data_IF_366379215942
#
_entry.id   IF_366379215942
#
_cell.length_a   1.000
_cell.length_b   1.000
_cell.length_c   1.000
_cell.angle_alpha   90.00
_cell.angle_beta   90.00
_cell.angle_gamma   90.00
#
_symmetry.space_group_name_H-M   'P 1'
#
loop_
_entity.id
_entity.type
_entity.pdbx_description
1 polymer ?
#
# COMPACT_ATOMS: atom_id res chain seq x y z
N UNK A 1 -46.07 25.56 42.06
CA UNK A 1 -46.47 25.95 40.81
C UNK A 1 -44.79 26.05 39.86
N UNK A 2 -44.65 25.12 39.07
CA UNK A 2 -42.87 25.29 38.46
C UNK A 2 -42.32 25.04 38.80
N UNK A 3 -41.42 23.42 38.17
CA UNK A 3 -40.44 22.59 38.57
C UNK A 3 -38.93 23.15 37.95
N UNK A 4 -37.53 22.45 38.22
CA UNK A 4 -36.67 22.67 38.33
C UNK A 4 -35.97 22.93 36.61
N UNK A 5 -34.47 23.54 36.87
CA UNK A 5 -33.64 23.24 35.83
C UNK A 5 -32.21 23.04 36.71
N UNK A 6 -31.91 21.51 36.76
CA UNK A 6 -31.09 21.25 36.85
C UNK A 6 -29.82 21.41 35.78
N UNK A 7 -28.99 22.37 35.87
CA UNK A 7 -27.87 22.39 34.46
C UNK A 7 -27.05 21.18 34.92
N UNK A 8 -26.89 19.92 34.26
CA UNK A 8 -25.82 18.76 34.75
C UNK A 8 -24.70 18.97 33.66
N UNK A 9 -23.68 19.73 34.24
CA UNK A 9 -22.24 19.65 33.64
C UNK A 9 -21.94 18.46 33.29
N UNK A 10 -21.81 18.00 31.78
CA UNK A 10 -21.75 16.63 31.14
C UNK A 10 -19.61 16.87 30.71
N UNK A 11 -18.92 16.69 31.84
CA UNK A 11 -17.62 16.23 31.25
C UNK A 11 -17.51 15.24 30.58
N UNK A 12 -17.21 15.86 29.73
CA UNK A 12 -16.67 14.77 28.63
C UNK A 12 -15.23 14.46 28.71
N UNK A 13 -14.93 13.73 29.10
CA UNK A 13 -13.33 12.82 29.46
C UNK A 13 -13.26 12.63 27.75
N UNK A 14 -12.38 13.57 27.16
CA UNK A 14 -11.81 12.73 25.63
C UNK A 14 -10.72 11.64 26.23
N UNK A 15 -10.55 10.36 26.42
CA UNK A 15 -9.45 9.48 26.13
C UNK A 15 -8.76 9.60 25.02
N UNK A 16 -7.82 9.88 24.89
CA UNK A 16 -6.83 9.62 23.94
C UNK A 16 -6.27 8.22 23.73
N UNK A 17 -6.75 7.33 22.86
CA UNK A 17 -5.97 6.34 22.80
C UNK A 17 -4.94 6.30 21.67
N UNK A 18 -3.30 6.66 22.55
CA UNK A 18 -2.17 6.56 22.67
C UNK A 18 -1.62 5.63 22.91
N UNK A 19 -2.35 4.16 23.44
CA UNK A 19 -1.48 3.34 23.83
C UNK A 19 -1.18 2.19 23.24
N UNK A 20 -1.15 1.78 21.95
CA UNK A 20 -0.60 1.22 21.18
C UNK A 20 0.14 0.65 20.48
N UNK A 21 0.69 1.89 19.80
CA UNK A 21 1.51 2.57 18.82
C UNK A 21 3.06 2.41 19.94
N UNK A 22 3.27 3.37 20.42
CA UNK A 22 4.31 2.96 21.81
C UNK A 22 5.03 1.99 22.02
N UNK A 23 4.04 0.93 22.35
CA UNK A 23 4.47 -0.67 22.86
C UNK A 23 5.17 -0.93 21.78
N UNK A 24 4.58 -0.95 20.58
CA UNK A 24 4.86 -1.63 19.52
C UNK A 24 5.93 -1.20 18.55
N UNK A 25 6.57 0.26 19.00
CA UNK A 25 7.96 0.69 18.66
C UNK A 25 9.20 0.75 19.55
N UNK A 26 8.62 0.08 20.80
CA UNK A 26 9.54 -0.28 21.69
C UNK A 26 10.21 -1.76 21.67
N UNK A 27 9.22 -2.36 21.11
CA UNK A 27 9.37 -3.88 20.66
C UNK A 27 10.42 -3.64 19.22
N UNK A 28 10.56 -3.30 18.30
CA UNK A 28 11.02 -2.79 17.44
C UNK A 28 12.41 -2.67 17.50
N UNK A 29 12.75 -1.67 18.46
CA UNK A 29 13.94 -1.32 18.98
C UNK A 29 14.66 -1.83 19.65
N UNK A 30 14.47 -2.89 20.65
CA UNK A 30 14.71 -3.65 21.18
C UNK A 30 15.30 -5.07 20.82
N UNK A 31 14.03 -5.66 19.50
CA UNK A 31 14.55 -6.46 18.45
C UNK A 31 16.03 -6.21 17.64
N UNK A 32 15.90 -4.83 17.29
CA UNK A 32 17.10 -4.73 16.44
C UNK A 32 18.08 -4.26 17.42
N UNK A 33 18.31 -4.26 18.65
CA UNK A 33 19.30 -4.05 19.63
C UNK A 33 19.78 -5.57 19.62
N UNK A 34 19.22 -5.97 19.88
CA UNK A 34 19.27 -7.62 20.26
C UNK A 34 20.40 -8.94 18.80
N UNK A 35 18.98 -7.69 17.55
CA UNK A 35 20.27 -8.25 16.56
C UNK A 35 21.64 -8.12 16.74
N UNK A 36 21.83 -6.86 16.87
CA UNK A 36 23.42 -6.50 16.89
C UNK A 36 24.13 -6.95 18.10
N UNK A 37 23.78 -7.38 18.68
CA UNK A 37 24.38 -7.60 20.20
C UNK A 37 24.99 -9.17 19.04
N UNK A 38 23.95 -10.24 19.00
CA UNK A 38 24.08 -11.51 18.64
C UNK A 38 25.03 -11.47 17.07
N UNK A 39 24.79 -10.55 16.49
CA UNK A 39 25.87 -10.74 15.56
C UNK A 39 27.30 -10.20 15.83
N UNK A 40 27.44 -9.33 16.59
CA UNK A 40 28.67 -9.35 17.33
C UNK A 40 29.42 -10.10 18.78
N UNK A 41 28.88 -11.03 18.49
CA UNK A 41 28.72 -12.56 19.35
C UNK A 41 29.18 -13.31 18.28
N UNK A 42 29.39 -13.10 16.82
CA UNK A 42 29.04 -14.42 16.24
C UNK A 42 28.10 -15.12 15.81
N UNK A 43 27.23 -14.91 16.06
CA UNK A 43 26.12 -15.48 15.93
C UNK A 43 24.65 -15.00 15.12
N UNK A 44 25.35 -15.31 13.67
CA UNK A 44 24.71 -14.62 12.47
C UNK A 44 23.16 -15.14 12.54
N UNK A 45 22.82 -15.93 12.54
CA UNK A 45 21.19 -16.79 12.14
C UNK A 45 20.31 -16.29 13.17
N UNK A 46 20.97 -16.19 14.04
CA UNK A 46 19.81 -15.64 15.18
C UNK A 46 19.69 -14.02 15.17
N UNK A 47 20.58 -13.53 14.77
CA UNK A 47 21.01 -11.76 14.47
C UNK A 47 20.30 -11.29 13.41
N UNK A 48 20.30 -12.75 12.50
CA UNK A 48 19.26 -12.08 11.09
C UNK A 48 17.74 -12.22 11.52
N UNK A 49 17.30 -13.50 12.43
CA UNK A 49 15.90 -13.31 12.93
C UNK A 49 15.34 -12.05 13.49
N UNK A 50 16.25 -11.76 14.62
CA UNK A 50 15.94 -10.84 15.64
C UNK A 50 15.84 -9.70 14.96
N UNK A 51 16.83 -9.39 14.08
CA UNK A 51 16.86 -7.77 12.81
C UNK A 51 15.59 -8.11 12.14
N UNK A 52 15.11 -9.40 11.38
CA UNK A 52 13.52 -9.58 10.31
C UNK A 52 13.24 -9.08 11.31
N UNK A 53 12.43 -9.62 12.60
CA UNK A 53 11.27 -9.36 13.28
C UNK A 53 10.99 -7.54 13.31
N UNK A 54 12.61 -7.17 13.65
CA UNK A 54 12.48 -5.95 13.97
C UNK A 54 11.78 -5.08 12.47
N UNK A 55 12.18 -5.67 11.75
CA UNK A 55 12.08 -5.12 10.36
C UNK A 55 10.10 -5.22 9.92
N UNK A 56 9.82 -6.30 10.44
CA UNK A 56 8.22 -6.42 10.33
C UNK A 56 7.48 -5.43 11.60
N UNK A 57 8.21 -5.07 12.51
CA UNK A 57 7.40 -4.19 13.31
C UNK A 57 7.38 -3.17 12.59
N UNK A 58 8.76 -2.35 12.24
CA UNK A 58 8.80 -1.44 11.69
C UNK A 58 7.97 -1.05 10.16
N UNK A 59 7.76 -2.33 9.95
CA UNK A 59 6.70 -2.57 8.39
C UNK A 59 5.27 -2.21 8.96
N UNK A 60 5.23 -2.78 9.93
CA UNK A 60 3.29 -2.86 10.47
C UNK A 60 3.23 -1.41 10.91
N UNK A 61 3.96 -0.47 11.01
CA UNK A 61 3.87 0.62 11.44
C UNK A 61 4.21 2.14 10.43
N UNK A 62 4.84 1.46 9.34
CA UNK A 62 4.49 2.32 8.20
C UNK A 62 3.18 2.12 7.56
N UNK A 63 2.92 3.26 7.09
CA UNK A 63 1.72 3.84 6.17
C UNK A 63 2.20 2.93 5.02
N UNK A 64 1.13 2.27 4.33
CA UNK A 64 0.30 2.05 2.75
C UNK A 64 1.27 3.27 2.27
N UNK A 65 2.33 2.34 2.10
CA UNK A 65 3.13 3.29 0.43
C UNK A 65 3.43 2.43 -0.88
N UNK A 66 4.20 2.98 -1.64
CA UNK A 66 4.84 2.72 -2.64
C UNK A 66 5.97 2.75 -2.93
N UNK A 67 6.69 1.80 -2.94
CA UNK A 67 8.42 2.16 -3.20
C UNK A 67 8.89 2.18 -4.93
N UNK A 68 7.86 1.76 -5.65
CA UNK A 68 8.05 1.82 -7.04
C UNK A 68 6.59 1.97 -7.67
N UNK A 69 6.82 3.00 -8.41
CA UNK A 69 5.53 3.16 -9.25
C UNK A 69 5.77 3.31 -10.83
N UNK A 70 5.53 2.43 -12.37
CA UNK A 70 6.17 3.01 -13.08
C UNK A 70 5.19 2.33 -14.38
N UNK A 71 5.19 3.21 -15.35
CA UNK A 71 4.76 2.82 -16.30
C UNK A 71 5.66 1.57 -17.43
N UNK A 72 5.27 0.38 -17.50
CA UNK A 72 5.82 -0.66 -18.17
C UNK A 72 5.23 -1.49 -19.47
N UNK A 73 6.31 -1.43 -20.82
CA UNK A 73 6.20 -2.61 -21.63
C UNK A 73 5.30 -3.72 -21.74
N UNK A 74 5.82 -4.36 -20.74
CA UNK A 74 5.31 -5.69 -20.65
C UNK A 74 4.81 -5.80 -18.85
N UNK A 75 4.03 -7.31 -18.39
CA UNK A 75 3.67 -7.14 -17.41
C UNK A 75 4.84 -7.91 -16.79
N UNK A 76 5.17 -7.48 -15.38
CA UNK A 76 6.64 -8.17 -15.03
C UNK A 76 6.58 -9.82 -14.44
N UNK A 77 7.10 -10.60 -14.54
CA UNK A 77 7.06 -12.36 -14.48
C UNK A 77 7.87 -12.67 -12.99
N UNK A 78 8.47 -11.50 -12.08
CA UNK A 78 8.70 -11.25 -10.25
C UNK A 78 9.06 -10.02 -10.07
N UNK A 79 9.11 -10.00 -8.86
CA UNK A 79 9.36 -8.67 -8.18
C UNK A 79 10.70 -8.53 -8.60
N UNK A 80 10.77 -7.00 -8.73
CA UNK A 80 11.69 -6.70 -9.36
C UNK A 80 12.23 -6.86 -11.25
N UNK A 81 11.20 -7.68 -11.62
CA UNK A 81 11.38 -7.66 -12.97
C UNK A 81 10.49 -7.00 -14.04
N UNK A 82 10.55 -5.59 -14.05
CA UNK A 82 9.82 -4.53 -14.45
C UNK A 82 10.41 -4.16 -16.11
N UNK A 83 9.95 -3.67 -17.11
CA UNK A 83 10.45 -2.97 -18.19
C UNK A 83 10.08 -2.12 -18.35
N UNK A 84 10.51 -0.81 -17.49
CA UNK A 84 10.07 0.59 -17.53
C UNK A 84 9.82 0.95 -19.14
N UNK A 85 9.07 1.61 -19.62
CA UNK A 85 9.31 2.47 -20.89
C UNK A 85 9.64 3.69 -20.84
N UNK A 86 10.42 3.92 -21.38
CA UNK A 86 10.90 5.62 -21.95
C UNK A 86 9.87 6.79 -21.86
N UNK A 87 8.59 6.44 -22.34
CA UNK A 87 7.80 7.34 -22.22
C UNK A 87 6.67 7.14 -21.98
N UNK A 88 5.76 8.18 -21.56
CA UNK A 88 4.40 7.93 -21.07
C UNK A 88 3.49 8.65 -22.34
N UNK A 89 3.84 8.56 -23.43
CA UNK A 89 3.13 9.06 -24.17
C UNK A 89 2.77 7.21 -24.68
N UNK A 90 1.33 7.05 -25.22
CA UNK A 90 0.80 5.90 -25.65
C UNK A 90 -0.44 6.17 -26.95
N UNK A 91 -0.64 5.47 -27.53
CA UNK A 91 -1.61 5.29 -28.79
C UNK A 91 -2.37 5.03 -28.25
N UNK A 92 -3.85 5.83 -28.81
CA UNK A 92 -4.75 5.92 -28.20
C UNK A 92 -5.78 4.25 -27.56
N UNK A 93 -4.89 3.29 -28.86
CA UNK A 93 -5.74 2.08 -28.75
C UNK A 93 -4.76 0.32 -28.13
N UNK A 94 -3.86 1.41 -27.39
CA UNK A 94 -2.90 0.06 -26.75
C UNK A 94 -2.76 0.39 -25.59
N UNK A 95 -2.85 -0.91 -24.72
CA UNK A 95 -2.81 -1.26 -23.33
C UNK A 95 -2.14 -0.12 -22.60
N UNK A 96 -2.51 0.97 -21.65
CA UNK A 96 -1.94 0.99 -20.04
C UNK A 96 -1.01 0.21 -19.28
N UNK A 97 -0.07 -0.16 -18.98
CA UNK A 97 0.91 -1.11 -18.61
C UNK A 97 1.54 -0.36 -17.04
N UNK A 98 0.69 -0.58 -15.67
CA UNK A 98 1.47 -0.46 -14.82
C UNK A 98 2.05 -1.37 -13.77
N UNK A 99 3.22 -0.76 -13.28
CA UNK A 99 4.23 -2.03 -12.49
C UNK A 99 3.90 -0.92 -11.24
N UNK A 100 3.90 -1.93 -9.51
CA UNK A 100 3.33 -0.78 -8.19
C UNK A 100 4.11 -2.02 -7.08
N UNK A 101 5.10 -1.63 -6.15
CA UNK A 101 5.41 -2.29 -5.30
C UNK A 101 5.02 -1.71 -3.70
N UNK A 102 4.07 -2.20 -3.76
CA UNK A 102 3.55 -1.77 -2.24
C UNK A 102 4.83 -2.26 -0.97
N UNK A 103 4.23 -1.38 -0.26
CA UNK A 103 5.16 -0.97 0.67
C UNK A 103 4.15 -1.29 2.56
N UNK A 104 4.17 -1.70 3.78
CA UNK A 104 3.39 -0.70 4.96
C UNK A 104 2.33 -1.82 5.01
N UNK A 105 2.32 -2.93 4.13
CA UNK A 105 1.04 -3.64 3.86
C UNK A 105 0.86 -4.74 5.08
N UNK A 106 -0.58 -5.43 6.08
CA UNK A 106 0.04 -6.24 6.90
C UNK A 106 -0.38 -7.34 6.52
N UNK A 107 -0.55 -8.69 7.27
CA UNK A 107 -1.17 -9.86 7.23
C UNK A 107 -2.22 -10.44 8.19
N UNK A 108 -3.13 -10.91 7.28
CA UNK A 108 -4.20 -11.57 8.28
C UNK A 108 -3.35 -13.27 8.95
N UNK A 109 -3.60 -13.46 9.57
CA UNK A 109 -3.11 -15.02 10.57
C UNK A 109 -4.61 -15.57 10.61
N UNK A 110 -3.89 -17.18 9.56
CA UNK A 110 -5.62 -17.95 9.68
C UNK A 110 -4.77 -18.94 9.96
N UNK A 111 -4.18 -19.76 11.08
CA UNK A 111 -4.11 -20.76 11.75
C UNK A 111 -3.04 -20.48 11.62
N UNK A 112 -2.09 -21.48 10.75
CA UNK A 112 -0.42 -21.59 10.27
C UNK A 112 0.26 -20.62 9.37
N UNK A 113 -0.71 -20.05 8.87
CA UNK A 113 -1.02 -19.17 7.55
C UNK A 113 -1.37 -17.66 7.67
N UNK A 114 -0.29 -17.10 6.73
CA UNK A 114 -0.80 -15.33 6.57
C UNK A 114 -0.83 -15.20 5.64
N UNK A 115 -1.91 -14.48 5.85
CA UNK A 115 -2.71 -13.73 3.98
C UNK A 115 -2.53 -12.28 4.06
N UNK A 116 -1.74 -12.14 2.83
CA UNK A 116 -2.07 -10.84 2.26
C UNK A 116 -3.77 -10.61 1.51
N UNK A 117 -4.43 -9.50 1.71
CA UNK A 117 -5.72 -9.30 1.09
C UNK A 117 -5.96 -7.65 0.69
N UNK A 118 -5.62 -7.49 -0.25
CA UNK A 118 -5.28 -6.01 -1.10
C UNK A 118 -6.60 -5.83 -1.88
N UNK A 119 -7.41 -4.99 -1.83
CA UNK A 119 -8.16 -4.37 -3.39
C UNK A 119 -7.62 -3.02 -3.53
N UNK A 120 -8.09 -2.92 -5.23
CA UNK A 120 -7.47 -1.97 -5.80
C UNK A 120 -8.74 -1.15 -6.47
N UNK A 121 -8.41 0.07 -6.14
CA UNK A 121 -9.76 0.72 -7.32
C UNK A 121 -8.88 1.97 -8.26
N UNK A 122 -9.49 1.94 -9.21
CA UNK A 122 -8.56 3.40 -10.16
C UNK A 122 -9.98 5.04 -10.32
N UNK A 123 -9.26 5.83 -10.48
CA UNK A 123 -9.84 6.98 -10.99
C UNK A 123 -8.87 7.52 -12.09
N UNK A 124 -9.92 8.27 -13.03
CA UNK A 124 -9.28 9.09 -13.90
C UNK A 124 -9.81 10.16 -14.07
N UNK A 125 -8.36 11.57 -14.35
CA UNK A 125 -9.26 12.55 -14.73
C UNK A 125 -8.17 13.23 -15.62
N UNK A 126 -8.50 14.00 -16.00
CA UNK A 126 -7.78 15.09 -17.18
C UNK A 126 -6.85 16.18 -16.59
N UNK A 127 -5.80 16.23 -17.38
CA UNK A 127 -4.76 17.27 -16.67
C UNK A 127 -5.09 18.72 -16.11
N UNK A 128 -6.37 19.41 -16.33
CA UNK A 128 -6.59 20.45 -15.37
C UNK A 128 -8.00 19.63 -14.26
N UNK A 129 -7.97 18.27 -13.77
CA UNK A 129 -8.56 17.63 -12.85
C UNK A 129 -9.90 17.18 -12.97
N UNK A 130 -10.93 17.43 -14.07
CA UNK A 130 -11.73 17.14 -14.40
C UNK A 130 -12.02 15.22 -14.38
N UNK A 131 -13.02 14.88 -13.80
CA UNK A 131 -13.14 13.36 -13.56
C UNK A 131 -14.14 12.71 -14.35
N UNK A 132 -12.75 11.78 -15.19
CA UNK A 132 -13.61 11.34 -16.33
C UNK A 132 -13.71 9.61 -16.53
N UNK A 133 -13.96 8.79 -15.34
CA UNK A 133 -14.47 8.01 -14.87
C UNK A 133 -13.85 7.14 -14.05
N UNK A 134 -14.14 6.36 -12.60
CA UNK A 134 -13.56 5.51 -11.51
C UNK A 134 -13.87 4.03 -12.00
N UNK A 135 -13.40 3.13 -11.03
CA UNK A 135 -13.74 1.66 -10.68
C UNK A 135 -13.18 1.59 -9.28
N UNK A 136 -14.50 0.88 -8.80
CA UNK A 136 -14.07 0.41 -7.21
C UNK A 136 -13.70 -0.72 -7.32
N UNK A 137 -12.73 -1.57 -6.53
CA UNK A 137 -12.85 -3.70 -6.55
C UNK A 137 -12.34 -3.40 -8.22
N UNK A 138 -11.33 -2.79 -8.84
CA UNK A 138 -10.58 -2.75 -10.18
C UNK A 138 -10.08 -4.34 -10.43
N UNK A 139 -9.36 -4.47 -9.32
CA UNK A 139 -8.35 -5.87 -8.96
C UNK A 139 -8.03 -6.43 -7.14
N UNK A 140 -8.61 -7.22 -7.31
CA UNK A 140 -8.25 -8.00 -6.31
C UNK A 140 -6.83 -8.97 -6.18
N UNK A 141 -5.83 -9.00 -4.64
CA UNK A 141 -5.02 -9.54 -4.76
C UNK A 141 -5.03 -10.11 -3.07
N UNK A 142 -5.08 -11.97 -3.33
CA UNK A 142 -5.15 -12.61 -2.19
C UNK A 142 -4.08 -13.79 -2.10
N UNK A 143 -2.99 -13.49 -1.36
CA UNK A 143 -1.80 -14.10 -1.73
C UNK A 143 -2.29 -15.18 -0.22
N UNK A 144 -1.84 -16.50 0.25
CA UNK A 144 -1.89 -17.21 1.20
C UNK A 144 -0.02 -17.61 1.29
N UNK A 145 0.40 -17.64 2.30
CA UNK A 145 1.51 -17.99 2.73
C UNK A 145 1.98 -18.41 4.26
N UNK A 146 3.45 -19.31 4.40
CA UNK A 146 3.89 -19.87 5.45
C UNK A 146 5.10 -18.70 6.05
N UNK A 147 4.88 -17.71 5.08
CA UNK A 147 5.56 -16.62 5.85
C UNK A 147 5.38 -15.22 5.55
N UNK A 148 5.62 -14.15 5.98
CA UNK A 148 5.02 -12.75 6.09
C UNK A 148 5.98 -12.29 4.51
N UNK A 149 5.88 -12.77 3.74
CA UNK A 149 6.13 -12.40 2.38
C UNK A 149 6.20 -10.67 2.41
N UNK A 150 6.91 -9.96 2.01
CA UNK A 150 7.04 -8.37 1.57
C UNK A 150 7.27 -8.34 0.17
N UNK A 151 7.75 -8.95 -0.74
CA UNK A 151 7.90 -8.96 -2.27
C UNK A 151 6.58 -9.46 -3.07
N UNK A 152 5.72 -8.37 -2.88
CA UNK A 152 4.90 -8.16 -3.51
C UNK A 152 4.79 -7.25 -4.84
N UNK A 153 4.22 -7.22 -5.67
CA UNK A 153 4.14 -6.57 -6.53
C UNK A 153 2.49 -6.30 -7.96
N UNK A 154 1.90 -5.11 -8.13
CA UNK A 154 0.71 -5.82 -8.78
C UNK A 154 1.49 -5.23 -10.72
N UNK A 155 0.83 -5.98 -11.13
CA UNK A 155 0.57 -5.50 -12.81
C UNK A 155 -0.67 -5.33 -13.45
N UNK A 156 -1.02 -4.12 -13.12
CA UNK A 156 -2.30 -3.27 -13.31
C UNK A 156 -2.21 -2.59 -14.80
N UNK A 157 -3.61 -3.22 -15.51
CA UNK A 157 -3.89 -2.81 -17.10
C UNK A 157 -5.24 -2.07 -17.04
N UNK A 158 -5.07 -0.96 -17.53
CA UNK A 158 -6.00 -0.05 -18.46
C UNK A 158 -5.75 -0.01 -20.13
N UNK A 159 -7.67 0.12 -20.27
CA UNK A 159 -7.53 -0.10 -21.87
C UNK A 159 -8.68 1.05 -21.77
N UNK A 160 -7.81 2.13 -22.49
CA UNK A 160 -9.26 3.78 -22.61
C UNK A 160 -9.41 3.64 -24.22
N UNK A 161 -10.73 2.96 -24.84
CA UNK A 161 -11.27 2.64 -25.92
C UNK A 161 -11.67 4.19 -26.44
N UNK A 162 -11.03 5.03 -27.39
CA UNK A 162 -11.96 5.99 -27.87
C UNK A 162 -11.72 7.27 -26.71
N UNK A 163 -10.72 7.29 -25.80
CA UNK A 163 -10.40 8.25 -25.32
C UNK A 163 -9.36 9.33 -25.81
N UNK A 164 -9.96 10.52 -26.27
CA UNK A 164 -9.19 11.60 -26.78
C UNK A 164 -7.77 11.77 -26.90
N UNK A 165 -7.04 12.55 -27.60
CA UNK A 165 -5.42 13.12 -27.66
C UNK A 165 -5.58 14.27 -26.34
N UNK A 166 -4.80 14.16 -25.60
CA UNK A 166 -5.00 14.44 -23.94
C UNK A 166 -3.54 14.12 -22.98
N UNK A 167 -3.97 15.07 -21.97
CA UNK A 167 -2.89 14.29 -20.82
C UNK A 167 -3.96 14.13 -19.54
N UNK A 168 -3.11 12.70 -19.30
CA UNK A 168 -4.18 12.06 -18.09
C UNK A 168 -3.55 12.05 -17.16
N UNK A 169 -4.29 11.75 -15.93
CA UNK A 169 -3.68 11.13 -14.93
C UNK A 169 -4.69 10.39 -13.99
N UNK A 170 -4.13 8.85 -14.01
CA UNK A 170 -5.13 7.26 -13.09
C UNK A 170 -4.43 7.39 -11.96
N UNK A 171 -5.36 7.43 -10.99
CA UNK A 171 -4.99 7.66 -9.20
C UNK A 171 -5.40 6.32 -8.99
N UNK A 172 -4.52 5.38 -8.31
CA UNK A 172 -4.84 3.72 -8.39
C UNK A 172 -4.93 4.33 -6.46
N UNK A 173 -5.87 3.68 -5.78
CA UNK A 173 -5.85 3.92 -4.67
C UNK A 173 -6.33 1.84 -4.27
N UNK A 174 -4.93 1.68 -3.21
CA UNK A 174 -4.84 0.56 -2.25
C UNK A 174 -5.76 0.17 -1.09
N UNK A 175 -6.33 -0.92 -1.24
CA UNK A 175 -6.94 -0.90 0.54
C UNK A 175 -6.49 -2.29 1.01
N UNK A 176 -5.68 -2.05 2.37
CA UNK A 176 -5.56 -3.33 2.89
C UNK A 176 -6.14 -3.45 3.81
N UNK A 177 -6.78 -4.91 3.49
CA UNK A 177 -8.15 -5.29 4.53
C UNK A 177 -7.62 -6.27 5.88
N UNK A 178 -6.36 -6.41 5.89
CA UNK A 178 -6.06 -6.79 7.06
C UNK A 178 -5.84 -5.76 7.96
N UNK A 179 -4.95 -4.78 7.91
CA UNK A 179 -4.55 -3.70 8.46
C UNK A 179 -5.56 -2.25 8.49
N UNK A 180 -6.63 -1.97 7.82
CA UNK A 180 -7.64 -1.35 7.40
C UNK A 180 -7.20 0.27 6.73
N UNK A 181 -6.07 0.07 6.43
CA UNK A 181 -4.53 0.77 6.05
C UNK A 181 -5.13 1.51 4.37
N UNK A 182 -5.39 2.63 3.85
CA UNK A 182 -5.39 2.71 2.34
C UNK A 182 -4.10 3.10 2.14
N UNK A 183 -3.59 3.18 0.58
CA UNK A 183 -2.37 4.27 -0.20
C UNK A 183 -2.71 4.35 -1.06
N UNK A 184 -2.23 5.93 -1.99
CA UNK A 184 -2.83 5.64 -3.04
C UNK A 184 -1.64 6.24 -4.02
N UNK A 185 -1.35 6.03 -5.46
CA UNK A 185 -0.28 6.71 -6.01
C UNK A 185 -0.65 7.30 -7.65
N UNK A 186 -0.59 8.44 -8.07
CA UNK A 186 -1.02 8.88 -9.36
C UNK A 186 0.16 8.45 -10.43
N UNK A 187 -0.50 8.18 -11.59
CA UNK A 187 0.03 7.93 -12.85
C UNK A 187 -0.36 8.55 -14.17
N UNK A 188 0.69 10.02 -14.33
CA UNK A 188 0.78 10.46 -15.93
C UNK A 188 0.90 10.06 -17.13
N UNK A 189 0.13 9.90 -17.51
CA UNK A 189 0.48 9.87 -19.05
C UNK A 189 -0.43 10.48 -20.12
N UNK A 190 -0.17 10.23 -21.42
CA UNK A 190 -0.50 11.29 -22.30
C UNK A 190 -1.12 10.36 -23.71
N UNK A 191 -1.81 10.19 -24.03
CA UNK A 191 -2.84 9.43 -25.21
C UNK A 191 -2.65 10.81 -27.16
N UNK A 192 -1.54 9.72 -27.73
CA UNK A 192 -1.56 10.87 -28.68
C UNK A 192 -1.76 10.10 -30.11
N UNK A 193 -3.22 10.20 -31.05
CA UNK A 193 -3.33 9.74 -32.30
C UNK A 193 -2.31 9.68 -33.49
N UNK A 194 -1.61 9.15 -33.95
CA UNK A 194 -0.79 9.32 -35.22
C UNK A 194 -1.64 9.68 -36.63
#
# INVERSE_FOLDING_TARGET
>A
MRHPSLLRAAAIALALATGTVAAQADDAQQLAAKGAELLKAGQPEEAYKALNDAAIEAWLQSPLGFRRTLLVSAPAQSFGTYSPRETNVFDGNTPLRFYAEPTGFGWATDGELYRIDLSIDFSLRSADGKPLGEQKDFQDFKIESRERVREMFFNLTLTLNGAPDGQYVVTFTVHDHATGKDGSFDMPFEIKHG
#
